data_IF_472966748285
#
_entry.id   IF_472966748285
#
_cell.length_a   1.000
_cell.length_b   1.000
_cell.length_c   1.000
_cell.angle_alpha   90.00
_cell.angle_beta   90.00
_cell.angle_gamma   90.00
#
_symmetry.space_group_name_H-M   'P 1'
#
loop_
_entity.id
_entity.type
_entity.pdbx_description
1 polymer ?
#
# COMPACT_ATOMS: atom_id res chain seq x y z
N UNK A 1 -12.88 -11.88 71.07
CA UNK A 1 -12.80 -13.42 69.91
C UNK A 1 -13.45 -11.85 68.44
N UNK A 2 -12.35 -10.63 67.94
CA UNK A 2 -12.91 -10.19 66.99
C UNK A 2 -12.66 -10.74 66.13
N UNK A 3 -13.72 -10.92 65.12
CA UNK A 3 -13.64 -11.76 63.78
C UNK A 3 -12.40 -10.25 62.81
N UNK A 4 -11.66 -11.23 62.28
CA UNK A 4 -10.51 -10.93 61.00
C UNK A 4 -11.55 -10.63 59.36
N UNK A 5 -12.10 -9.72 59.17
CA UNK A 5 -12.80 -9.92 58.18
C UNK A 5 -11.59 -10.12 56.95
N UNK A 6 -11.96 -11.26 56.26
CA UNK A 6 -10.82 -11.43 55.03
C UNK A 6 -11.68 -10.75 53.91
N UNK A 7 -11.09 -9.89 53.59
CA UNK A 7 -11.51 -8.76 52.56
C UNK A 7 -10.98 -9.59 51.03
N UNK A 8 -10.98 -10.52 50.67
CA UNK A 8 -10.33 -11.21 49.17
C UNK A 8 -10.63 -10.38 48.01
N UNK A 9 -9.94 -9.12 47.41
CA UNK A 9 -10.02 -8.34 46.73
C UNK A 9 -9.73 -9.08 45.26
N UNK A 10 -10.87 -9.33 44.93
CA UNK A 10 -10.82 -10.27 43.42
C UNK A 10 -10.46 -8.97 42.46
N UNK A 11 -8.90 -8.78 42.20
CA UNK A 11 -8.46 -7.95 41.11
C UNK A 11 -8.70 -8.28 39.88
N UNK A 12 -9.90 -8.29 39.58
CA UNK A 12 -10.08 -9.42 37.72
C UNK A 12 -9.06 -8.62 36.39
N UNK A 13 -8.15 -8.93 36.63
CA UNK A 13 -7.43 -8.43 35.47
C UNK A 13 -7.94 -8.64 34.02
N UNK A 14 -8.58 -7.47 33.62
CA UNK A 14 -9.29 -7.64 32.49
C UNK A 14 -8.24 -7.90 31.28
N UNK A 15 -7.97 -8.96 30.82
CA UNK A 15 -6.90 -9.25 29.86
C UNK A 15 -8.11 -9.08 28.53
N UNK A 16 -8.15 -7.70 28.10
CA UNK A 16 -8.84 -7.08 26.74
C UNK A 16 -7.65 -7.56 25.64
N UNK A 17 -7.85 -9.08 25.25
CA UNK A 17 -7.18 -9.37 24.12
C UNK A 17 -7.13 -8.51 23.04
N UNK A 18 -6.20 -8.00 22.55
CA UNK A 18 -5.93 -6.95 21.25
C UNK A 18 -6.16 -7.93 20.22
N UNK A 19 -7.43 -7.93 19.50
CA UNK A 19 -7.48 -8.68 18.42
C UNK A 19 -6.42 -8.64 17.64
N UNK A 20 -5.91 -9.41 17.06
CA UNK A 20 -4.82 -9.29 15.86
C UNK A 20 -5.43 -8.87 14.62
N UNK A 21 -4.66 -7.52 14.37
CA UNK A 21 -4.53 -7.07 12.77
C UNK A 21 -5.23 -8.27 11.70
N UNK A 22 -6.19 -8.01 11.70
CA UNK A 22 -6.48 -8.88 10.41
C UNK A 22 -5.70 -8.25 8.92
N UNK A 23 -5.03 -8.93 8.18
CA UNK A 23 -4.57 -8.31 7.06
C UNK A 23 -5.56 -8.24 6.11
N UNK A 24 -5.36 -7.17 4.89
CA UNK A 24 -6.14 -6.79 4.35
C UNK A 24 -5.35 -7.05 2.82
N UNK A 25 -6.34 -7.12 1.83
CA UNK A 25 -5.95 -6.69 -0.10
C UNK A 25 -6.66 -6.33 -0.52
N UNK A 26 -5.43 -4.98 -1.25
CA UNK A 26 -5.98 -4.17 -2.16
C UNK A 26 -5.80 -4.90 -3.66
N UNK A 27 -7.12 -5.06 -4.10
CA UNK A 27 -6.83 -5.91 -5.53
C UNK A 27 -7.06 -5.53 -6.87
N UNK A 28 -5.92 -4.50 -7.01
CA UNK A 28 -6.10 -3.54 -7.91
C UNK A 28 -6.04 -4.19 -9.74
N UNK A 29 -5.82 -5.70 -9.99
CA UNK A 29 -6.62 -5.98 -10.97
C UNK A 29 -7.89 -6.48 -11.08
N UNK A 30 -8.79 -6.19 -9.86
CA UNK A 30 -10.23 -6.15 -9.76
C UNK A 30 -10.71 -4.89 -9.97
N UNK A 31 -9.85 -3.86 -9.34
CA UNK A 31 -10.04 -2.46 -9.39
C UNK A 31 -9.36 -2.24 -11.27
N UNK A 32 -8.61 -2.55 -11.57
CA UNK A 32 -8.32 -2.73 -13.04
C UNK A 32 -9.99 -2.90 -14.00
N UNK A 33 -9.89 -4.06 -13.60
CA UNK A 33 -11.61 -4.76 -14.33
C UNK A 33 -12.83 -4.29 -13.86
N UNK A 34 -12.85 -3.66 -12.38
CA UNK A 34 -13.91 -2.98 -12.21
C UNK A 34 -14.93 -2.07 -13.16
N UNK A 35 -16.13 -2.34 -13.81
CA UNK A 35 -16.92 -1.55 -14.12
C UNK A 35 -17.90 -1.99 -15.91
N UNK A 36 -18.45 -1.34 -15.51
CA UNK A 36 -19.50 -1.79 -16.95
C UNK A 36 -19.98 -0.88 -17.73
N UNK A 37 -19.70 -1.22 -19.46
CA UNK A 37 -19.72 -0.02 -19.90
C UNK A 37 -18.63 0.01 -21.34
N UNK A 38 -18.74 0.86 -22.48
CA UNK A 38 -18.38 0.74 -23.26
C UNK A 38 -16.59 1.08 -23.12
N UNK A 39 -16.84 2.13 -21.89
CA UNK A 39 -14.89 2.51 -21.72
C UNK A 39 -14.45 1.27 -20.24
N UNK A 40 -13.49 0.37 -20.99
CA UNK A 40 -12.63 -0.53 -20.35
C UNK A 40 -11.87 -0.03 -19.61
N UNK A 41 -11.83 0.00 -17.76
CA UNK A 41 -11.32 0.78 -17.55
C UNK A 41 -9.65 0.95 -17.35
N UNK A 42 -8.96 1.13 -18.31
CA UNK A 42 -7.68 1.17 -18.14
C UNK A 42 -7.44 2.47 -18.28
N UNK A 43 -6.63 3.20 -17.08
CA UNK A 43 -5.75 4.39 -16.99
C UNK A 43 -5.61 5.62 -16.09
N UNK A 44 -5.07 6.46 -15.98
CA UNK A 44 -4.30 6.60 -14.77
C UNK A 44 -5.60 7.03 -13.56
N UNK A 45 -4.77 6.51 -12.07
CA UNK A 45 -5.46 6.82 -10.87
C UNK A 45 -6.23 7.85 -10.91
N UNK A 46 -5.70 8.95 -11.53
CA UNK A 46 -5.89 10.23 -11.63
C UNK A 46 -6.95 10.68 -12.46
N UNK A 47 -7.55 10.05 -13.53
CA UNK A 47 -8.57 10.09 -14.79
C UNK A 47 -9.60 9.10 -14.38
N UNK A 48 -9.84 8.37 -13.73
CA UNK A 48 -10.74 7.38 -13.73
C UNK A 48 -12.07 8.41 -12.63
N UNK A 49 -12.63 9.38 -13.98
CA UNK A 49 -13.94 9.82 -13.85
C UNK A 49 -15.42 9.12 -14.01
N UNK A 50 -16.00 8.28 -12.78
CA UNK A 50 -17.48 8.02 -13.65
C UNK A 50 -18.33 7.73 -12.09
N UNK A 51 -19.57 8.66 -12.45
CA UNK A 51 -20.49 9.28 -11.80
C UNK A 51 -21.58 8.48 -10.82
N UNK A 52 -21.53 7.48 -11.42
CA UNK A 52 -22.76 6.47 -11.33
C UNK A 52 -22.45 5.14 -10.48
N UNK A 53 -21.18 4.18 -10.10
CA UNK A 53 -21.31 2.75 -9.67
C UNK A 53 -21.11 3.01 -8.16
N UNK A 54 -21.62 2.40 -7.44
CA UNK A 54 -21.53 1.98 -6.06
C UNK A 54 -20.47 1.00 -5.80
N UNK A 55 -19.42 1.08 -5.90
CA UNK A 55 -17.80 0.95 -5.38
C UNK A 55 -17.04 2.11 -5.28
N UNK A 56 -17.19 3.25 -5.55
CA UNK A 56 -15.95 4.04 -5.05
C UNK A 56 -15.27 4.14 -6.07
N UNK A 57 -15.23 5.65 -6.74
CA UNK A 57 -14.48 5.40 -7.70
C UNK A 57 -13.38 7.22 -7.66
N UNK A 58 -12.26 7.69 -7.92
CA UNK A 58 -11.71 8.47 -8.00
C UNK A 58 -11.45 9.32 -8.77
N UNK A 59 -12.03 10.48 -8.03
CA UNK A 59 -12.53 12.21 -8.67
C UNK A 59 -11.07 12.64 -8.45
N UNK A 60 -10.04 12.55 -8.01
CA UNK A 60 -9.03 13.36 -7.54
C UNK A 60 -7.82 12.32 -7.52
N UNK A 61 -6.52 12.95 -7.39
CA UNK A 61 -6.00 12.88 -7.87
C UNK A 61 -5.02 11.92 -6.08
N UNK A 62 -5.90 12.58 -5.41
CA UNK A 62 -5.86 12.13 -3.56
C UNK A 62 -6.93 11.12 -3.24
N UNK A 63 -7.41 11.18 -4.42
CA UNK A 63 -8.73 10.09 -3.76
C UNK A 63 -8.17 8.26 -3.79
N UNK A 64 -8.81 8.05 -2.63
CA UNK A 64 -8.58 6.68 -1.63
C UNK A 64 -8.99 5.02 -1.58
N UNK A 65 -8.49 4.33 -2.37
CA UNK A 65 -9.10 3.05 -2.57
C UNK A 65 -8.87 2.14 -1.32
N UNK A 66 -10.31 2.45 -0.47
CA UNK A 66 -10.10 1.97 0.96
C UNK A 66 -10.50 0.42 1.02
N UNK A 67 -9.83 -0.59 1.58
CA UNK A 67 -10.28 -2.18 2.02
C UNK A 67 -10.33 -2.18 3.26
N UNK A 68 -11.14 -2.72 4.29
CA UNK A 68 -10.92 -3.29 5.48
C UNK A 68 -10.72 -1.80 6.43
N UNK A 69 -11.00 -0.79 6.06
CA UNK A 69 -10.65 0.68 7.04
C UNK A 69 -9.49 1.24 6.38
N UNK A 70 -8.51 0.67 5.57
CA UNK A 70 -7.30 0.89 5.37
C UNK A 70 -7.43 2.12 3.84
N UNK A 71 -7.56 3.27 3.78
CA UNK A 71 -7.05 3.93 2.34
C UNK A 71 -5.20 3.47 1.82
N UNK A 72 -5.46 3.41 0.47
CA UNK A 72 -4.20 3.49 -0.29
C UNK A 72 -4.36 4.68 -1.54
N UNK A 73 -3.92 5.20 -1.65
CA UNK A 73 -3.17 6.29 -2.80
C UNK A 73 -2.12 5.88 -3.68
N UNK A 74 -2.37 5.72 -4.88
CA UNK A 74 -1.04 5.41 -6.11
C UNK A 74 -0.70 6.97 -6.89
N UNK A 75 1.01 7.07 -6.65
CA UNK A 75 1.03 8.10 -7.38
C UNK A 75 2.31 7.36 -8.60
N UNK A 76 2.59 8.64 -9.44
CA UNK A 76 4.47 7.70 -9.86
C UNK A 76 4.93 9.12 -9.79
N UNK A 77 6.46 8.28 -10.27
CA UNK A 77 7.35 9.46 -10.53
C UNK A 77 8.56 9.13 -11.06
N UNK A 78 9.49 9.29 -12.03
CA UNK A 78 10.62 9.42 -12.79
C UNK A 78 12.07 9.86 -12.30
N UNK A 79 13.32 9.07 -12.42
CA UNK A 79 14.39 9.41 -11.82
C UNK A 79 15.47 9.46 -12.77
N UNK A 80 16.65 9.62 -13.27
CA UNK A 80 17.41 9.67 -14.15
C UNK A 80 18.38 8.49 -13.77
N UNK A 81 19.45 7.81 -15.02
CA UNK A 81 20.59 7.28 -14.24
C UNK A 81 21.09 7.57 -13.36
N UNK A 82 21.63 9.16 -12.81
CA UNK A 82 22.36 9.72 -11.47
C UNK A 82 21.27 9.56 -10.32
N UNK A 83 20.35 9.39 -10.36
CA UNK A 83 19.34 8.92 -9.40
C UNK A 83 18.79 10.32 -8.77
N UNK A 84 18.95 11.57 -10.15
CA UNK A 84 18.12 13.09 -10.08
C UNK A 84 17.07 12.48 -10.06
N UNK A 85 15.59 13.16 -9.06
CA UNK A 85 14.62 13.36 -9.85
C UNK A 85 14.43 14.27 -10.90
N UNK A 86 13.58 13.62 -11.85
CA UNK A 86 13.41 14.99 -12.97
C UNK A 86 11.94 15.42 -12.56
N UNK A 87 11.93 16.03 -11.84
CA UNK A 87 10.31 16.41 -11.62
C UNK A 87 9.56 17.44 -12.82
N UNK A 88 9.99 17.61 -13.90
CA UNK A 88 9.75 17.98 -15.91
C UNK A 88 10.47 17.36 -16.67
N UNK A 89 10.67 15.69 -16.28
CA UNK A 89 11.37 15.08 -17.82
C UNK A 89 10.65 13.91 -17.76
N UNK A 90 9.08 13.95 -18.26
CA UNK A 90 7.87 12.81 -19.15
C UNK A 90 7.07 12.87 -17.44
N UNK A 91 6.07 13.41 -17.62
CA UNK A 91 5.23 12.76 -16.66
C UNK A 91 4.77 12.03 -16.25
N UNK A 92 4.77 11.05 -15.23
CA UNK A 92 4.48 9.68 -14.67
C UNK A 92 3.11 10.08 -14.19
N UNK A 93 2.56 8.84 -14.37
CA UNK A 93 1.05 8.36 -13.55
C UNK A 93 1.39 7.17 -13.32
N UNK A 94 0.75 6.88 -12.26
CA UNK A 94 0.45 5.38 -11.66
C UNK A 94 -1.06 5.11 -12.45
N UNK A 95 -1.07 3.98 -13.20
CA UNK A 95 -1.75 3.61 -14.23
C UNK A 95 -2.49 2.10 -13.97
N UNK A 96 -3.57 2.32 -13.85
CA UNK A 96 -4.42 0.45 -13.87
C UNK A 96 -4.37 0.20 -15.19
N UNK A 97 -4.09 -0.99 -15.68
CA UNK A 97 -3.66 -1.72 -17.00
C UNK A 97 -5.33 -3.02 -16.35
N UNK A 98 -5.36 -3.30 -17.17
CA UNK A 98 -6.69 -4.01 -17.48
C UNK A 98 -6.55 -5.82 -17.75
N UNK A 99 -7.52 -6.50 -17.76
CA UNK A 99 -7.08 -8.06 -18.18
C UNK A 99 -6.77 -7.89 -19.84
N UNK A 100 -5.95 -8.36 -20.44
CA UNK A 100 -5.55 -8.82 -21.69
C UNK A 100 -5.25 -10.20 -21.89
N UNK A 101 -6.00 -10.97 -22.94
CA UNK A 101 -5.89 -12.08 -23.12
C UNK A 101 -6.23 -13.18 -22.15
N UNK A 102 -7.12 -12.65 -21.10
CA UNK A 102 -7.79 -13.46 -20.04
C UNK A 102 -6.64 -13.51 -18.25
N UNK A 103 -5.88 -12.70 -18.93
CA UNK A 103 -4.05 -12.54 -17.82
C UNK A 103 -4.19 -11.28 -17.04
N UNK A 104 -3.99 -11.66 -16.42
CA UNK A 104 -4.43 -9.74 -15.52
C UNK A 104 -3.03 -9.28 -15.46
N UNK A 105 -3.28 -7.87 -14.96
CA UNK A 105 -2.21 -6.64 -14.65
C UNK A 105 -2.49 -6.31 -13.66
N UNK A 106 -3.06 -5.13 -13.26
CA UNK A 106 -3.30 -4.53 -12.31
C UNK A 106 -2.41 -2.74 -12.13
N UNK A 107 -2.00 -2.52 -11.28
CA UNK A 107 -1.20 -0.96 -11.18
C UNK A 107 0.24 -0.90 -11.55
N UNK A 108 0.61 -0.78 -12.29
CA UNK A 108 1.89 0.05 -13.18
C UNK A 108 1.91 1.69 -13.34
N UNK A 109 2.87 1.95 -13.58
CA UNK A 109 3.01 3.41 -14.39
C UNK A 109 2.82 3.51 -15.90
N UNK A 110 2.53 5.33 -16.07
CA UNK A 110 2.33 5.07 -17.44
C UNK A 110 2.98 6.29 -17.63
N UNK A 111 3.25 6.95 -18.68
CA UNK A 111 3.90 8.28 -19.33
C UNK A 111 2.81 9.22 -19.35
N UNK A 112 2.52 10.44 -18.66
CA UNK A 112 1.35 11.23 -18.73
C UNK A 112 1.72 12.19 -19.99
N UNK A 113 2.71 12.51 -20.39
CA UNK A 113 2.70 13.10 -22.04
C UNK A 113 2.03 12.52 -22.92
N UNK A 114 1.05 11.60 -22.71
CA UNK A 114 0.51 10.91 -24.02
C UNK A 114 -0.62 9.80 -23.30
N UNK A 115 -1.20 9.94 -22.82
CA UNK A 115 -2.85 9.74 -22.22
C UNK A 115 -3.21 9.94 -23.62
N UNK A 116 -3.55 9.39 -24.50
CA UNK A 116 -4.26 9.23 -25.43
C UNK A 116 -6.10 9.63 -24.86
N UNK A 117 -6.87 9.89 -26.16
CA UNK A 117 -8.11 9.87 -25.97
C UNK A 117 -8.76 9.24 -25.62
N UNK A 118 -8.71 7.72 -25.34
CA UNK A 118 -9.00 6.48 -25.09
C UNK A 118 -8.18 5.97 -23.60
N UNK A 119 -7.56 6.94 -23.03
CA UNK A 119 -6.75 6.79 -21.79
C UNK A 119 -5.95 6.06 -21.63
N UNK A 120 -5.09 5.43 -23.11
CA UNK A 120 -4.00 4.38 -22.93
C UNK A 120 -2.73 4.98 -22.72
N UNK A 121 -2.02 4.69 -22.32
CA UNK A 121 -0.28 4.91 -22.42
C UNK A 121 -0.09 5.21 -23.72
N UNK A 122 0.57 6.39 -24.57
CA UNK A 122 1.08 6.85 -25.39
C UNK A 122 2.70 6.88 -25.65
N UNK A 123 3.39 5.97 -25.99
CA UNK A 123 3.31 4.88 -27.47
C UNK A 123 2.28 3.82 -26.55
N UNK A 124 1.06 3.35 -27.47
CA UNK A 124 0.42 2.08 -27.06
C UNK A 124 0.81 1.00 -26.30
N UNK A 125 2.01 0.89 -25.64
CA UNK A 125 2.15 -0.35 -25.03
C UNK A 125 2.43 0.00 -23.49
N UNK A 126 1.69 0.59 -22.84
CA UNK A 126 1.20 0.15 -21.12
C UNK A 126 3.17 0.44 -20.30
N UNK A 127 3.37 1.52 -20.30
CA UNK A 127 5.28 1.48 -20.04
C UNK A 127 5.40 2.01 -18.07
N UNK A 128 4.57 0.34 -17.70
CA UNK A 128 5.62 -0.44 -16.94
C UNK A 128 7.27 -0.18 -16.58
N UNK A 129 7.12 0.16 -15.43
CA UNK A 129 8.20 0.67 -14.37
C UNK A 129 9.28 -0.76 -14.71
N UNK A 130 10.40 -0.04 -15.43
CA UNK A 130 11.54 -0.68 -15.35
C UNK A 130 12.76 -0.82 -16.26
N UNK A 131 12.25 -0.40 -18.00
CA UNK A 131 13.32 -0.89 -19.07
C UNK A 131 13.94 0.68 -19.12
N UNK A 132 15.04 0.57 -18.72
CA UNK A 132 15.63 1.68 -19.46
C UNK A 132 15.80 2.02 -20.74
N UNK A 133 15.45 3.08 -21.27
CA UNK A 133 15.35 3.44 -23.15
C UNK A 133 13.69 3.63 -23.30
N UNK A 134 13.17 2.65 -22.47
CA UNK A 134 11.18 2.85 -23.60
C UNK A 134 11.10 4.28 -23.67
N UNK A 135 11.80 5.51 -22.92
CA UNK A 135 11.26 6.59 -23.21
C UNK A 135 11.93 7.75 -23.62
N UNK A 136 13.05 7.06 -24.30
CA UNK A 136 13.92 7.95 -25.30
C UNK A 136 14.89 8.01 -24.38
N UNK A 137 15.31 7.55 -23.17
CA UNK A 137 16.45 8.16 -22.59
C UNK A 137 16.90 7.18 -20.95
N UNK A 138 17.38 7.59 -20.46
CA UNK A 138 18.04 7.18 -19.34
C UNK A 138 17.07 7.14 -18.06
N UNK A 139 16.04 7.36 -18.02
CA UNK A 139 14.41 7.38 -17.43
C UNK A 139 14.25 6.32 -16.68
N UNK A 140 14.11 6.47 -15.51
CA UNK A 140 13.41 4.97 -14.32
C UNK A 140 12.24 5.71 -13.78
N UNK A 141 11.65 4.94 -13.78
CA UNK A 141 9.88 4.84 -13.28
C UNK A 141 9.96 3.96 -12.20
N UNK A 142 9.00 4.69 -11.01
CA UNK A 142 8.85 3.89 -10.14
C UNK A 142 7.18 4.44 -9.53
N UNK A 143 6.65 3.70 -9.00
CA UNK A 143 5.26 3.58 -8.44
C UNK A 143 4.87 3.86 -7.19
N UNK A 144 4.32 4.64 -6.14
CA UNK A 144 4.43 4.52 -4.84
C UNK A 144 2.79 4.60 -4.49
N UNK A 145 3.11 3.97 -3.01
CA UNK A 145 1.77 3.60 -2.25
C UNK A 145 1.82 4.40 -1.25
N UNK A 146 1.11 4.89 -0.79
CA UNK A 146 0.34 5.97 0.20
C UNK A 146 -0.49 5.09 0.82
N UNK A 147 -0.39 4.51 2.13
CA UNK A 147 -1.97 3.96 2.96
C UNK A 147 -2.00 5.14 3.82
N UNK A 148 -3.11 5.16 4.18
CA UNK A 148 -3.94 6.00 5.12
C UNK A 148 -3.45 6.10 6.57
N UNK A 149 -2.78 5.25 6.93
CA UNK A 149 -2.10 4.68 8.38
C UNK A 149 -0.51 3.94 7.73
N UNK A 150 0.03 3.81 8.90
CA UNK A 150 1.27 2.84 8.52
C UNK A 150 0.68 1.38 8.74
N UNK A 151 1.54 0.64 7.37
CA UNK A 151 0.99 -0.82 7.57
C UNK A 151 1.89 -2.04 7.39
N UNK A 152 2.26 -3.09 7.59
CA UNK A 152 3.11 -4.01 7.42
C UNK A 152 2.77 -4.47 6.20
N UNK A 153 3.90 -4.37 5.55
CA UNK A 153 3.56 -5.08 3.78
C UNK A 153 3.50 -6.66 4.53
N UNK A 154 2.46 -7.60 3.80
CA UNK A 154 2.34 -8.96 3.98
C UNK A 154 3.19 -9.45 2.79
N UNK A 155 2.95 -8.98 1.56
CA UNK A 155 2.82 -9.31 0.33
C UNK A 155 2.17 -8.59 -0.96
N UNK A 156 3.16 -9.17 -1.91
CA UNK A 156 3.09 -7.98 -3.09
C UNK A 156 2.58 -9.05 -3.99
N UNK A 157 2.25 -9.08 -4.93
CA UNK A 157 2.17 -10.08 -6.38
C UNK A 157 2.60 -8.91 -7.65
N UNK A 158 3.17 -9.84 -8.60
CA UNK A 158 3.62 -8.92 -9.86
C UNK A 158 3.32 -9.64 -10.82
N UNK A 159 2.98 -8.63 -12.11
CA UNK A 159 2.69 -9.67 -12.98
C UNK A 159 3.76 -8.33 -14.37
N UNK A 160 4.08 -9.16 -15.08
CA UNK A 160 4.98 -8.49 -16.20
C UNK A 160 4.24 -8.04 -17.75
N UNK A 161 5.47 -6.79 -18.30
CA UNK A 161 4.15 -6.47 -19.86
C UNK A 161 3.60 -7.77 -20.46
N UNK A 162 3.88 -8.97 -20.44
CA UNK A 162 3.06 -9.58 -20.97
C UNK A 162 1.70 -10.32 -20.32
N UNK A 163 1.50 -9.26 -18.84
CA UNK A 163 0.85 -9.92 -18.17
C UNK A 163 0.77 -11.33 -17.41
N UNK A 164 2.12 -12.02 -17.34
CA UNK A 164 2.83 -12.92 -16.85
C UNK A 164 2.97 -12.52 -15.09
N UNK A 165 3.01 -13.61 -14.37
CA UNK A 165 3.07 -13.52 -13.17
C UNK A 165 4.61 -13.76 -13.12
N UNK A 166 5.52 -12.27 -12.65
CA UNK A 166 7.02 -12.88 -12.34
C UNK A 166 6.77 -13.74 -10.92
N UNK A 167 7.36 -14.78 -10.97
CA UNK A 167 8.22 -15.60 -10.07
C UNK A 167 9.36 -15.80 -9.48
N UNK A 168 10.48 -14.72 -9.69
CA UNK A 168 11.75 -14.72 -9.61
C UNK A 168 11.83 -13.16 -9.88
N UNK A 169 13.20 -12.89 -9.43
CA UNK A 169 13.99 -11.76 -9.70
C UNK A 169 14.06 -10.70 -8.47
N UNK A 170 14.15 -9.51 -8.84
CA UNK A 170 14.11 -8.53 -7.88
C UNK A 170 13.32 -7.42 -7.97
N UNK A 171 12.72 -6.70 -7.04
CA UNK A 171 12.25 -5.22 -7.32
C UNK A 171 12.63 -4.40 -6.52
N UNK A 172 13.39 -3.00 -7.06
CA UNK A 172 13.89 -2.05 -6.02
C UNK A 172 12.43 -1.46 -5.15
N UNK A 173 12.97 -1.02 -4.07
CA UNK A 173 11.43 -0.98 -3.07
C UNK A 173 12.28 0.34 -2.32
N UNK A 174 11.33 1.07 -1.89
CA UNK A 174 11.90 1.91 -0.26
C UNK A 174 10.57 1.94 0.67
N UNK A 175 10.56 2.74 1.78
CA UNK A 175 9.92 2.97 2.83
C UNK A 175 8.96 4.08 3.14
N UNK A 176 10.40 5.37 2.54
CA UNK A 176 10.49 6.25 3.18
C UNK A 176 10.21 7.27 2.06
N UNK A 177 9.77 6.77 1.22
CA UNK A 177 9.70 8.11 -0.30
C UNK A 177 10.99 8.01 -0.99
N UNK A 178 12.15 7.82 -0.25
CA UNK A 178 13.40 8.13 -0.84
C UNK A 178 13.26 6.84 -2.53
N UNK A 179 14.55 8.30 -3.27
CA UNK A 179 15.16 7.54 -4.61
C UNK A 179 15.93 6.00 -4.57
N UNK A 180 16.34 5.91 -3.51
CA UNK A 180 17.22 4.69 -3.53
C UNK A 180 16.62 3.83 -3.11
N UNK A 181 16.88 3.17 -4.24
CA UNK A 181 15.50 1.62 -3.74
C UNK A 181 16.71 0.49 -3.56
N UNK A 182 16.14 -0.07 -2.68
CA UNK A 182 16.94 -1.77 -2.09
C UNK A 182 16.21 -2.49 -2.52
N UNK A 183 17.47 -3.45 -3.79
CA UNK A 183 16.59 -4.97 -4.37
C UNK A 183 15.82 -5.74 -3.13
N UNK A 184 14.84 -5.95 -3.44
CA UNK A 184 13.73 -6.95 -2.87
C UNK A 184 13.49 -8.32 -3.57
N UNK A 185 13.94 -9.32 -3.05
CA UNK A 185 14.00 -10.49 -3.81
C UNK A 185 12.07 -10.85 -4.36
N UNK A 186 12.00 -11.25 -5.07
CA UNK A 186 10.91 -11.51 -5.65
C UNK A 186 11.08 -13.60 -5.61
N UNK A 187 10.03 -14.16 -4.63
CA UNK A 187 9.59 -15.46 -4.73
C UNK A 187 8.07 -15.85 -5.24
N UNK A 188 8.03 -17.16 -5.99
CA UNK A 188 6.86 -17.55 -6.30
C UNK A 188 6.05 -17.55 -4.96
N UNK A 189 5.01 -17.10 -4.79
CA UNK A 189 4.04 -16.96 -3.89
C UNK A 189 3.93 -16.19 -2.90
N UNK A 190 3.22 -14.90 -2.61
CA UNK A 190 2.89 -13.83 -1.79
C UNK A 190 4.59 -13.78 -0.88
N UNK A 191 5.32 -12.85 -1.54
CA UNK A 191 6.37 -12.45 -0.71
C UNK A 191 5.61 -12.16 0.83
N UNK A 192 6.65 -12.61 1.77
CA UNK A 192 6.26 -12.34 2.94
C UNK A 192 7.48 -11.02 3.04
N UNK A 193 6.92 -10.02 3.41
CA UNK A 193 7.54 -8.80 3.93
C UNK A 193 7.45 -8.57 5.14
N UNK A 194 6.86 -8.90 6.01
CA UNK A 194 6.95 -8.93 7.37
C UNK A 194 8.27 -8.13 8.22
N UNK A 195 9.34 -8.46 7.47
CA UNK A 195 10.70 -7.98 7.97
C UNK A 195 11.34 -6.82 7.51
N UNK A 196 10.38 -6.06 6.78
CA UNK A 196 10.71 -4.86 6.35
C UNK A 196 10.31 -3.36 7.14
N UNK A 197 9.41 -4.02 8.42
CA UNK A 197 8.84 -2.81 8.97
C UNK A 197 7.76 -2.61 8.66
N UNK A 198 7.08 -1.39 9.41
CA UNK A 198 5.73 -0.86 8.93
C UNK A 198 6.39 0.82 8.39
N UNK A 199 5.40 0.99 7.84
CA UNK A 199 5.27 2.05 6.73
C UNK A 199 4.36 2.28 6.18
N UNK A 200 4.12 3.80 6.08
CA UNK A 200 2.98 4.31 4.97
C UNK A 200 3.04 4.61 3.81
N UNK A 201 4.00 4.38 3.38
CA UNK A 201 4.59 5.08 2.02
C UNK A 201 5.67 3.52 1.40
N UNK A 202 5.11 3.42 0.66
CA UNK A 202 5.88 1.95 -0.14
C UNK A 202 6.36 3.03 -1.98
N UNK A 203 7.59 2.50 -1.85
CA UNK A 203 7.76 2.79 -3.49
C UNK A 203 8.80 1.69 -3.76
N UNK A 204 8.09 1.54 -5.42
CA UNK A 204 8.31 0.12 -5.93
C UNK A 204 8.78 0.78 -7.61
N UNK A 205 9.88 0.05 -7.69
CA UNK A 205 11.14 0.56 -9.10
C UNK A 205 11.76 -0.32 -9.56
N UNK A 206 11.94 -0.67 -10.43
CA UNK A 206 13.15 -1.34 -11.30
C UNK A 206 13.06 -2.75 -11.12
N UNK A 207 12.52 -3.56 -11.77
CA UNK A 207 13.06 -5.23 -11.71
C UNK A 207 14.32 -5.45 -11.91
N UNK A 208 14.98 -5.93 -11.34
CA UNK A 208 16.93 -5.88 -11.98
C UNK A 208 16.70 -7.08 -12.71
N UNK A 209 15.89 -7.47 -13.56
CA UNK A 209 16.47 -8.31 -14.71
C UNK A 209 15.71 -7.60 -16.08
N UNK A 210 15.72 -6.18 -16.01
CA UNK A 210 15.14 -5.48 -16.79
C UNK A 210 13.50 -5.67 -17.55
N UNK A 211 12.77 -6.48 -16.21
CA UNK A 211 11.35 -6.42 -16.87
C UNK A 211 10.51 -5.12 -16.29
N UNK A 212 9.63 -5.30 -16.84
CA UNK A 212 8.44 -4.26 -16.54
C UNK A 212 7.58 -4.89 -15.65
N UNK A 213 6.77 -4.17 -14.63
CA UNK A 213 5.84 -4.49 -13.77
C UNK A 213 4.45 -4.41 -13.82
N UNK A 214 3.30 -4.49 -13.43
CA UNK A 214 2.44 -4.13 -12.58
C UNK A 214 2.22 -4.97 -11.11
N UNK A 215 2.01 -3.98 -9.97
CA UNK A 215 1.25 -4.71 -9.23
C UNK A 215 0.02 -5.56 -9.25
N UNK A 216 -0.50 -6.40 -8.94
CA UNK A 216 -1.53 -6.89 -9.29
C UNK A 216 -2.55 -6.75 -8.06
N UNK A 217 -2.00 -7.26 -6.65
CA UNK A 217 -2.34 -7.24 -5.51
C UNK A 217 -1.45 -6.99 -4.41
N UNK A 218 -1.87 -5.95 -3.29
CA UNK A 218 -0.55 -6.05 -1.98
C UNK A 218 -1.34 -6.16 -0.91
N UNK A 219 -1.23 -7.03 -0.15
CA UNK A 219 -1.67 -7.65 1.34
C UNK A 219 -0.83 -7.03 2.39
N UNK A 220 -1.82 -6.05 3.46
CA UNK A 220 -0.92 -5.28 4.52
C UNK A 220 -1.99 -5.40 5.65
N UNK A 221 -1.02 -5.48 6.77
CA UNK A 221 -1.73 -5.85 7.70
C UNK A 221 -1.34 -4.19 8.68
N UNK A 222 -2.26 -3.60 9.28
CA UNK A 222 -2.59 -2.20 10.38
C UNK A 222 -1.18 -2.74 11.42
N UNK A 223 -0.17 -1.61 11.26
CA UNK A 223 0.53 -1.60 12.41
C UNK A 223 -0.22 -1.52 14.28
N UNK A 224 -0.75 -2.94 14.75
CA UNK A 224 -1.42 -2.66 16.42
C UNK A 224 -1.12 -0.69 16.85
N UNK A 225 -2.06 -0.28 16.80
CA UNK A 225 -1.76 0.67 18.38
C UNK A 225 -1.27 0.29 19.27
N UNK A 226 -0.83 0.29 20.19
CA UNK A 226 -0.57 0.09 21.42
C UNK A 226 -1.73 0.46 22.28
N UNK A 227 -1.88 -0.75 22.85
CA UNK A 227 -3.11 -0.39 23.99
C UNK A 227 -2.80 0.80 24.98
N UNK A 228 -2.62 2.02 24.30
CA UNK A 228 -2.16 2.95 24.83
C UNK A 228 -3.24 3.38 25.69
N UNK A 229 -4.67 3.38 25.29
CA UNK A 229 -5.60 3.93 26.28
C UNK A 229 -6.01 2.79 27.47
N UNK A 230 -6.09 1.71 27.05
CA UNK A 230 -6.33 0.63 28.00
C UNK A 230 -5.07 0.77 28.96
N UNK A 231 -3.57 0.87 28.92
CA UNK A 231 -2.74 1.34 29.25
C UNK A 231 -2.84 2.65 30.53
N UNK A 232 -3.28 3.74 29.67
CA UNK A 232 -3.88 5.19 30.31
C UNK A 232 -4.44 4.95 31.50
N UNK A 233 -5.81 4.21 30.84
CA UNK A 233 -7.16 4.49 32.19
C UNK A 233 -6.26 2.97 33.32
N UNK A 234 -5.55 2.00 33.21
CA UNK A 234 -4.89 1.26 34.09
C UNK A 234 -3.86 2.09 34.72
N UNK A 235 -3.14 3.26 34.14
CA UNK A 235 -2.32 3.71 34.79
C UNK A 235 -3.05 5.11 35.48
N UNK A 236 -4.22 5.48 35.50
CA UNK A 236 -5.42 6.41 36.01
C UNK A 236 -5.60 5.98 37.14
N UNK A 237 -6.25 4.82 36.97
CA UNK A 237 -7.11 3.77 37.98
C UNK A 237 -5.96 3.50 39.07
N UNK A 238 -4.95 3.01 38.97
CA UNK A 238 -3.87 2.72 39.67
C UNK A 238 -3.83 3.51 41.02
N UNK A 239 -2.86 5.08 40.30
CA UNK A 239 -2.81 5.95 40.70
C UNK A 239 -3.97 6.62 41.82
N UNK A 240 -5.13 6.34 41.31
CA UNK A 240 -6.57 7.00 42.00
C UNK A 240 -6.87 6.02 43.46
N UNK A 241 -6.32 4.85 42.92
CA UNK A 241 -6.41 4.21 43.98
C UNK A 241 -5.11 3.89 44.75
N UNK A 242 -3.80 4.21 44.65
CA UNK A 242 -2.77 4.58 45.80
C UNK A 242 -3.31 5.78 46.38
N UNK A 243 -3.80 6.62 45.62
CA UNK A 243 -4.16 8.16 46.19
C UNK A 243 -5.04 7.64 47.67
N UNK A 244 -6.11 7.01 47.59
CA UNK A 244 -6.93 6.95 48.46
C UNK A 244 -6.58 5.65 49.47
N UNK A 245 -5.74 5.02 48.99
CA UNK A 245 -5.09 4.13 50.45
C UNK A 245 -4.48 5.40 51.25
N UNK A 246 -3.60 6.33 51.01
CA UNK A 246 -2.88 6.76 51.94
C UNK A 246 -3.49 7.73 52.24
N UNK A 247 -4.78 8.34 52.38
CA UNK A 247 -5.86 9.63 52.68
C UNK A 247 -6.39 8.47 53.76
N UNK A 248 -6.54 6.96 53.93
CA UNK A 248 -7.02 6.02 55.07
C UNK A 248 -5.86 5.51 55.94
N UNK A 249 -4.68 5.84 55.51
CA UNK A 249 -3.75 5.67 56.13
C UNK A 249 -3.02 6.55 57.47
N UNK A 250 -3.34 8.17 56.71
CA UNK A 250 -2.88 9.63 57.62
C UNK A 250 -4.38 9.46 58.22
#
# INVERSE_FOLDING_TARGET
MNKFLTATLAAGVAVTMASGASATTFDFAALANSGSGPLFYEGSWESRVDTTAAGGMFVDASDTFTVGGIGVVATAGSYDSTGTTTGALGGASAYLDKDSDGRPAGLGVAQTSSLTGDDQADPGSDDNTGVLGNNGGDIFEYLILTFTESVFMQGVTFYNDGHFLITDGKVGYNQDGSEVMTDLAITMGVNDYTSLGASDTWVFGKVADGHNFYINAVSVAPVPVPAALPLLLAGIGGFGFMARRKRKAA
#
